data_IF_897107913092
#
_entry.id   IF_897107913092
#
_cell.length_a   1.000
_cell.length_b   1.000
_cell.length_c   1.000
_cell.angle_alpha   90.00
_cell.angle_beta   90.00
_cell.angle_gamma   90.00
#
_symmetry.space_group_name_H-M   'P 1'
#
loop_
_entity.id
_entity.type
_entity.pdbx_description
1 polymer ?
#
# COMPACT_ATOMS: atom_id res chain seq x y z
N UNK A 1 9.82 -21.11 0.89
CA UNK A 1 9.26 -21.91 -0.10
C UNK A 1 8.01 -20.59 -0.55
N UNK A 2 7.19 -20.26 0.11
CA UNK A 2 6.07 -19.66 -0.08
C UNK A 2 6.38 -18.00 -1.69
N UNK A 3 7.75 -17.68 -1.74
CA UNK A 3 8.25 -16.73 -2.59
C UNK A 3 8.88 -17.28 -4.32
N UNK A 4 9.26 -18.49 -3.80
CA UNK A 4 9.38 -19.71 -5.04
C UNK A 4 8.39 -20.14 -5.71
N UNK A 5 6.67 -20.01 -5.38
CA UNK A 5 5.43 -20.28 -5.98
C UNK A 5 4.95 -18.98 -6.82
N UNK A 6 5.34 -17.90 -6.60
CA UNK A 6 5.08 -16.75 -7.66
C UNK A 6 6.02 -16.72 -8.83
N UNK A 7 5.09 -17.38 -10.24
CA UNK A 7 5.10 -17.51 -11.03
C UNK A 7 6.55 -16.10 -11.83
N UNK A 8 5.85 -14.88 -10.80
CA UNK A 8 6.55 -13.09 -11.74
C UNK A 8 8.19 -13.53 -10.74
N UNK A 9 8.47 -13.99 -9.80
CA UNK A 9 9.80 -14.46 -9.45
C UNK A 9 10.42 -15.13 -10.06
N UNK A 10 11.47 -15.00 -11.05
CA UNK A 10 12.53 -16.18 -11.82
C UNK A 10 13.71 -16.65 -10.33
N UNK A 11 13.70 -18.00 -10.98
CA UNK A 11 14.63 -18.70 -9.75
C UNK A 11 15.86 -19.18 -10.10
N UNK A 12 16.20 -18.55 -11.49
CA UNK A 12 17.24 -18.28 -12.06
C UNK A 12 17.04 -16.77 -13.05
N UNK A 13 17.76 -16.04 -12.76
CA UNK A 13 18.53 -14.37 -13.57
C UNK A 13 18.52 -14.92 -14.85
N UNK A 14 17.79 -14.37 -15.81
CA UNK A 14 18.54 -14.36 -17.56
C UNK A 14 20.18 -13.91 -17.34
N UNK A 15 20.93 -14.09 -18.07
CA UNK A 15 21.95 -13.83 -18.39
C UNK A 15 22.21 -12.42 -19.26
N UNK A 16 22.38 -11.28 -18.42
CA UNK A 16 22.22 -9.89 -18.63
C UNK A 16 23.18 -8.79 -18.91
N UNK A 17 24.11 -9.80 -18.45
CA UNK A 17 25.73 -9.46 -18.50
C UNK A 17 25.68 -8.69 -17.08
N UNK A 18 27.25 -8.87 -16.39
CA UNK A 18 27.69 -7.76 -15.18
C UNK A 18 26.98 -8.31 -14.25
N UNK A 19 26.09 -9.45 -13.98
CA UNK A 19 25.59 -9.92 -12.31
C UNK A 19 26.44 -9.14 -11.17
N UNK A 20 25.93 -8.83 -10.02
CA UNK A 20 27.08 -9.10 -9.20
C UNK A 20 26.84 -10.56 -8.39
N UNK A 21 27.46 -10.98 -8.24
CA UNK A 21 27.79 -12.11 -6.97
C UNK A 21 26.94 -12.52 -6.15
N UNK A 22 26.47 -11.10 -5.16
CA UNK A 22 25.44 -11.00 -4.37
C UNK A 22 24.41 -10.05 -4.69
N UNK A 23 23.34 -9.77 -5.47
CA UNK A 23 22.53 -9.27 -5.91
C UNK A 23 20.88 -9.23 -4.72
N UNK A 24 20.92 -8.69 -3.55
CA UNK A 24 19.22 -8.07 -2.82
C UNK A 24 18.27 -7.64 -3.45
N UNK A 25 17.47 -8.07 -4.55
CA UNK A 25 16.30 -7.42 -4.75
C UNK A 25 15.58 -7.69 -3.62
N UNK A 26 15.07 -6.02 -3.99
CA UNK A 26 13.59 -5.91 -2.82
C UNK A 26 12.64 -5.25 -4.04
N UNK A 27 11.18 -5.69 -3.96
CA UNK A 27 10.16 -5.60 -4.30
C UNK A 27 8.80 -5.69 -3.38
N UNK A 28 7.90 -5.34 -3.94
CA UNK A 28 6.37 -5.64 -3.42
C UNK A 28 6.20 -6.80 -4.17
N UNK A 29 5.54 -7.87 -3.40
CA UNK A 29 4.51 -8.96 -3.57
C UNK A 29 2.89 -8.34 -3.60
N UNK A 30 1.70 -8.94 -4.55
CA UNK A 30 0.90 -8.29 -4.68
C UNK A 30 -0.08 -9.32 -5.43
N UNK A 31 -1.28 -8.83 -5.06
CA UNK A 31 -2.67 -9.91 -5.48
C UNK A 31 -3.22 -9.27 -6.60
N UNK A 32 -3.31 -9.25 -7.94
CA UNK A 32 -3.89 -8.74 -8.82
C UNK A 32 -5.06 -8.88 -8.27
N UNK A 33 -5.93 -8.19 -8.71
CA UNK A 33 -7.85 -7.68 -8.87
C UNK A 33 -8.24 -8.44 -9.14
N UNK A 34 -8.25 -9.20 -10.22
CA UNK A 34 -8.90 -10.40 -10.60
C UNK A 34 -8.90 -11.77 -9.79
N UNK A 35 -7.46 -12.03 -9.59
CA UNK A 35 -7.17 -13.13 -8.14
C UNK A 35 -7.78 -12.66 -6.94
N UNK A 36 -7.83 -11.52 -6.44
CA UNK A 36 -8.40 -11.38 -5.31
C UNK A 36 -9.95 -11.55 -5.36
N UNK A 37 -10.77 -11.19 -6.72
CA UNK A 37 -12.08 -11.24 -6.47
C UNK A 37 -11.90 -13.09 -6.79
N UNK A 38 -11.65 -13.93 -7.49
CA UNK A 38 -11.32 -15.12 -7.68
C UNK A 38 -11.33 -15.76 -6.14
N UNK A 39 -10.10 -15.43 -5.44
CA UNK A 39 -9.84 -15.98 -4.16
C UNK A 39 -11.02 -15.65 -3.38
N UNK A 40 -12.15 -14.19 -2.97
CA UNK A 40 -12.90 -14.18 -2.32
C UNK A 40 -14.16 -15.38 -2.97
N UNK A 41 -14.70 -14.90 -4.12
CA UNK A 41 -15.51 -16.07 -4.28
C UNK A 41 -15.16 -17.68 -4.13
N UNK A 42 -14.11 -18.08 -4.33
CA UNK A 42 -13.58 -19.26 -3.83
C UNK A 42 -14.11 -19.62 -1.91
N UNK A 43 -13.73 -18.67 -1.15
CA UNK A 43 -13.85 -18.50 0.05
C UNK A 43 -15.42 -18.63 0.57
N UNK A 44 -16.39 -17.64 -0.16
CA UNK A 44 -17.55 -17.37 -0.42
C UNK A 44 -18.32 -18.77 -0.54
N UNK A 45 -18.13 -19.60 -1.38
CA UNK A 45 -18.48 -21.01 -1.47
C UNK A 45 -17.84 -21.96 -0.60
N UNK A 46 -17.02 -21.80 0.25
CA UNK A 46 -16.73 -22.54 1.06
C UNK A 46 -17.14 -21.87 2.55
N UNK A 47 -17.67 -21.09 2.85
CA UNK A 47 -18.52 -20.02 3.67
C UNK A 47 -17.23 -19.68 4.77
N UNK A 48 -16.43 -19.34 4.11
CA UNK A 48 -15.33 -19.10 5.02
C UNK A 48 -15.34 -17.46 5.07
N UNK A 49 -14.53 -16.63 6.12
CA UNK A 49 -14.11 -15.07 6.12
C UNK A 49 -13.43 -14.56 4.69
N UNK A 50 -14.33 -13.53 4.54
CA UNK A 50 -13.95 -13.08 3.31
C UNK A 50 -12.61 -12.12 3.26
N UNK A 51 -11.61 -11.96 2.45
CA UNK A 51 -10.60 -10.90 2.35
C UNK A 51 -11.08 -9.87 2.37
N UNK A 52 -10.74 -8.36 2.92
CA UNK A 52 -11.20 -6.86 3.07
C UNK A 52 -10.45 -6.27 1.76
N UNK A 53 -9.35 -6.97 1.83
CA UNK A 53 -8.54 -5.54 0.36
C UNK A 53 -7.49 -6.72 -0.06
N UNK A 54 -6.79 -6.61 -0.99
CA UNK A 54 -5.68 -7.39 -1.89
C UNK A 54 -4.24 -7.30 -1.06
N UNK A 55 -4.27 -6.33 -0.43
CA UNK A 55 -3.28 -6.18 0.51
C UNK A 55 -3.07 -7.19 1.46
N UNK A 56 -4.39 -7.41 2.37
CA UNK A 56 -4.56 -7.86 3.58
C UNK A 56 -4.24 -10.20 2.96
N UNK A 57 -5.02 -9.94 1.61
CA UNK A 57 -4.80 -11.18 0.88
C UNK A 57 -3.49 -11.84 0.84
N UNK A 58 -2.81 -10.92 0.13
CA UNK A 58 -1.25 -10.83 -0.50
C UNK A 58 -0.50 -11.61 0.61
N UNK A 59 -0.43 -10.69 2.00
CA UNK A 59 0.26 -11.10 3.13
C UNK A 59 0.01 -12.02 3.49
N UNK A 60 -1.60 -12.29 3.99
CA UNK A 60 -2.09 -13.61 4.72
C UNK A 60 -1.74 -14.76 3.61
N UNK A 61 -1.57 -14.97 2.17
CA UNK A 61 -1.23 -15.97 1.35
C UNK A 61 0.46 -16.04 1.55
N UNK A 62 1.04 -15.53 1.93
CA UNK A 62 2.84 -15.70 1.93
C UNK A 62 2.94 -15.67 3.29
N UNK A 63 2.20 -15.99 4.12
CA UNK A 63 2.34 -16.30 5.79
C UNK A 63 1.98 -17.64 5.77
N UNK A 64 1.28 -18.65 4.81
CA UNK A 64 0.81 -19.88 4.44
C UNK A 64 1.77 -20.85 4.87
N UNK A 65 1.37 -21.77 5.67
CA UNK A 65 3.25 -22.61 6.10
C UNK A 65 2.74 -23.84 4.94
N UNK A 66 1.85 -24.08 4.13
CA UNK A 66 1.72 -24.62 2.89
C UNK A 66 1.85 -23.81 1.38
N UNK A 67 3.61 -24.08 1.23
CA UNK A 67 3.41 -23.20 -0.51
C UNK A 67 2.55 -23.71 -1.37
N UNK A 68 2.05 -25.01 -1.26
CA UNK A 68 0.81 -25.24 -2.56
C UNK A 68 0.09 -24.71 -2.23
N UNK A 69 -0.22 -24.07 -1.42
CA UNK A 69 -1.28 -23.25 -1.14
C UNK A 69 -1.77 -21.64 -1.61
N UNK A 70 -0.19 -21.00 -1.47
CA UNK A 70 0.43 -19.87 -1.99
C UNK A 70 0.46 -20.21 -2.93
N UNK A 71 0.67 -21.48 -4.17
CA UNK A 71 1.35 -20.94 -5.74
C UNK A 71 -0.69 -20.92 -6.17
N UNK A 72 -1.89 -21.41 -5.59
CA UNK A 72 -3.10 -21.20 -5.92
C UNK A 72 -3.50 -19.94 -5.73
N UNK A 73 -3.15 -19.43 -5.05
CA UNK A 73 -3.49 -17.42 -5.51
C UNK A 73 -2.94 -16.71 -5.97
N UNK A 74 -2.12 -17.23 -7.07
CA UNK A 74 -1.55 -16.20 -8.40
C UNK A 74 -0.74 -15.00 -7.92
N UNK A 75 -0.26 -14.59 -6.71
CA UNK A 75 0.18 -13.50 -6.46
C UNK A 75 1.28 -12.90 -7.34
N UNK A 76 1.59 -12.29 -7.53
CA UNK A 76 2.67 -10.94 -8.66
C UNK A 76 3.58 -10.03 -8.11
N UNK A 77 4.70 -9.90 -8.40
CA UNK A 77 5.54 -9.22 -7.69
C UNK A 77 6.71 -7.94 -8.81
N UNK A 78 6.46 -6.96 -8.54
CA UNK A 78 7.50 -5.92 -8.64
C UNK A 78 8.76 -5.66 -8.32
N UNK A 79 9.82 -6.03 -8.71
CA UNK A 79 11.29 -5.04 -8.40
C UNK A 79 10.95 -3.83 -8.05
N UNK A 80 11.70 -3.25 -7.22
CA UNK A 80 11.56 -1.84 -6.93
C UNK A 80 13.46 -1.07 -6.12
N UNK A 81 14.24 -1.78 -5.60
CA UNK A 81 15.40 -1.70 -5.29
C UNK A 81 16.03 -2.71 -5.21
N UNK A 82 17.66 -2.47 -4.78
CA UNK A 82 18.64 -3.31 -4.79
C UNK A 82 18.98 -3.29 -2.82
N UNK A 83 19.35 -4.17 -2.25
CA UNK A 83 19.86 -4.31 -0.94
C UNK A 83 21.15 -4.46 -0.86
N UNK A 84 21.68 -5.46 -0.31
CA UNK A 84 23.11 -5.87 -0.37
C UNK A 84 23.42 -6.45 -2.12
N UNK A 85 24.34 -5.80 -1.96
CA UNK A 85 25.68 -5.65 -3.65
C UNK A 85 26.55 -6.26 -3.21
N UNK A 86 27.38 -7.35 -3.83
CA UNK A 86 28.78 -7.54 -4.35
C UNK A 86 29.70 -6.61 -4.65
N UNK A 87 29.28 -5.53 -5.85
CA UNK A 87 29.77 -4.70 -6.60
C UNK A 87 28.25 -3.45 -6.94
N UNK A 88 28.72 -2.52 -7.78
CA UNK A 88 28.03 -1.81 -8.21
C UNK A 88 27.42 -2.58 -9.33
N UNK A 89 25.62 -2.09 -9.05
CA UNK A 89 24.71 -3.06 -10.17
C UNK A 89 24.54 -1.53 -10.98
N UNK A 90 24.29 -0.31 -10.99
CA UNK A 90 24.66 0.66 -11.88
C UNK A 90 24.76 2.13 -11.09
N UNK A 91 24.91 2.99 -11.84
CA UNK A 91 25.16 4.65 -11.17
C UNK A 91 23.67 5.25 -10.99
N UNK A 92 22.26 4.58 -11.09
CA UNK A 92 21.21 5.70 -10.99
C UNK A 92 20.21 4.50 -11.22
N UNK A 93 19.30 4.75 -10.23
CA UNK A 93 18.03 4.13 -9.78
C UNK A 93 17.09 3.57 -10.94
N UNK A 94 16.89 4.31 -12.09
CA UNK A 94 16.23 3.80 -13.03
C UNK A 94 17.10 3.16 -13.82
N UNK A 95 18.10 3.39 -13.90
CA UNK A 95 19.36 2.39 -14.65
C UNK A 95 19.04 0.77 -13.84
N UNK A 96 19.04 0.74 -12.62
CA UNK A 96 19.07 -0.26 -12.04
C UNK A 96 17.29 -1.12 -12.09
N UNK A 97 16.55 -0.21 -12.41
CA UNK A 97 15.11 -0.55 -12.74
C UNK A 97 15.23 -1.18 -14.41
N UNK A 98 15.67 -0.53 -15.28
CA UNK A 98 16.13 -1.24 -16.71
C UNK A 98 16.57 -2.12 -16.58
N UNK A 99 17.67 -2.81 -16.12
CA UNK A 99 18.76 -3.92 -15.84
C UNK A 99 17.97 -4.90 -14.94
N UNK A 100 17.30 -4.61 -14.10
CA UNK A 100 16.00 -5.93 -13.54
C UNK A 100 15.06 -6.24 -14.25
N UNK A 101 14.69 -5.64 -15.89
CA UNK A 101 13.62 -6.49 -16.77
C UNK A 101 14.86 -7.05 -17.32
N UNK A 102 16.44 -6.52 -17.90
CA UNK A 102 16.84 -6.90 -18.70
C UNK A 102 17.48 -8.72 -17.73
N UNK A 103 17.37 -8.62 -16.68
CA UNK A 103 17.56 -10.13 -16.08
C UNK A 103 16.43 -10.74 -15.48
N UNK A 104 15.38 -10.58 -16.26
CA UNK A 104 14.24 -11.50 -16.20
C UNK A 104 13.32 -11.03 -14.89
N UNK A 105 13.85 -9.78 -14.03
CA UNK A 105 12.80 -9.60 -13.12
C UNK A 105 11.58 -8.57 -13.45
N UNK A 106 10.05 -9.06 -12.80
CA UNK A 106 9.19 -7.99 -13.57
C UNK A 106 9.32 -6.53 -12.66
N UNK A 107 9.55 -5.22 -13.83
CA UNK A 107 9.41 -4.07 -13.01
C UNK A 107 8.34 -3.07 -13.61
N UNK A 108 7.58 -2.80 -12.50
CA UNK A 108 6.25 -1.83 -12.94
C UNK A 108 6.80 -0.88 -14.28
N UNK A 109 5.49 -1.24 -15.23
CA UNK A 109 5.64 -0.57 -16.75
C UNK A 109 5.62 1.20 -16.61
N UNK A 110 5.12 1.04 -15.61
CA UNK A 110 4.73 2.62 -15.16
C UNK A 110 5.51 3.83 -15.04
N UNK A 111 7.06 3.23 -14.42
CA UNK A 111 7.78 4.31 -14.11
C UNK A 111 8.23 4.84 -14.85
N UNK A 112 8.81 6.74 -14.45
CA UNK A 112 9.00 7.35 -15.03
C UNK A 112 9.94 8.58 -14.03
N UNK A 113 10.84 9.11 -15.07
CA UNK A 113 11.74 10.22 -14.32
C UNK A 113 11.15 11.31 -14.69
N UNK A 114 11.45 12.39 -13.89
CA UNK A 114 10.69 13.59 -13.77
C UNK A 114 12.23 14.43 -13.52
N UNK A 115 12.79 15.72 -14.44
CA UNK A 115 13.46 16.17 -14.63
C UNK A 115 13.50 17.43 -12.84
N UNK A 116 12.14 17.66 -12.64
CA UNK A 116 12.47 18.59 -11.77
C UNK A 116 10.61 18.14 -10.44
N UNK A 117 10.40 18.95 -9.84
CA UNK A 117 9.35 18.58 -9.10
C UNK A 117 8.25 18.70 -9.65
N UNK A 118 7.81 19.67 -10.32
CA UNK A 118 6.29 20.40 -10.88
C UNK A 118 6.29 19.35 -11.86
N UNK A 119 6.88 18.31 -12.66
CA UNK A 119 7.29 17.45 -13.93
C UNK A 119 6.89 15.71 -12.34
N UNK A 120 7.30 16.18 -11.18
CA UNK A 120 7.05 14.93 -10.67
C UNK A 120 5.71 14.64 -9.77
N UNK A 121 5.02 15.97 -9.72
CA UNK A 121 3.83 16.08 -9.11
C UNK A 121 2.62 16.18 -10.61
N UNK A 122 3.22 16.59 -11.56
CA UNK A 122 1.91 16.61 -12.79
C UNK A 122 1.55 14.57 -13.09
N UNK A 123 3.22 14.22 -12.99
CA UNK A 123 2.38 12.67 -12.91
C UNK A 123 1.62 11.89 -11.51
N UNK A 124 2.36 12.53 -10.51
CA UNK A 124 1.64 11.69 -9.88
C UNK A 124 -0.21 12.24 -9.44
N UNK A 125 -0.37 13.46 -9.89
CA UNK A 125 -1.68 13.67 -10.11
C UNK A 125 -2.38 12.93 -11.38
N UNK A 126 -1.66 12.80 -12.52
CA UNK A 126 -2.44 12.18 -13.79
C UNK A 126 -2.26 10.70 -13.20
N UNK A 127 -2.01 10.20 -12.25
CA UNK A 127 -2.37 8.48 -12.13
C UNK A 127 -3.22 8.68 -10.71
N UNK A 128 -4.11 9.85 -10.44
CA UNK A 128 -5.29 9.38 -9.42
C UNK A 128 -6.40 8.80 -9.85
N UNK A 129 -6.37 9.62 -11.00
CA UNK A 129 -7.40 9.16 -11.96
C UNK A 129 -7.79 8.12 -12.86
N UNK A 130 -6.06 7.25 -13.60
CA UNK A 130 -6.13 6.09 -13.76
C UNK A 130 -5.66 5.26 -13.03
N UNK A 131 -5.69 5.34 -11.65
CA UNK A 131 -5.26 3.69 -10.18
C UNK A 131 -6.91 2.97 -10.85
N UNK A 132 -7.55 3.44 -10.88
CA UNK A 132 -9.07 2.48 -11.16
C UNK A 132 -9.16 1.06 -12.28
N UNK A 133 -7.98 1.80 -13.45
CA UNK A 133 -7.57 0.96 -14.35
C UNK A 133 -6.58 -0.17 -14.57
N UNK A 134 -5.55 -0.17 -13.02
CA UNK A 134 -4.74 -1.19 -12.92
C UNK A 134 -5.43 -2.43 -12.82
N UNK A 135 -5.14 -3.21 -13.17
CA UNK A 135 -4.80 -4.75 -12.63
C UNK A 135 -4.75 -5.09 -10.97
N UNK A 136 -4.03 -4.20 -10.21
CA UNK A 136 -3.82 -3.95 -9.40
C UNK A 136 -4.24 -2.91 -8.57
N UNK A 137 -4.13 -2.09 -7.06
CA UNK A 137 -4.95 -1.44 -6.55
C UNK A 137 -3.23 -0.79 -5.85
N UNK A 138 -3.44 0.88 -5.67
CA UNK A 138 -2.39 1.10 -5.32
C UNK A 138 -2.60 2.66 -4.27
N UNK A 139 -1.91 3.14 -3.72
CA UNK A 139 -2.40 4.09 -2.71
C UNK A 139 -2.14 5.28 -2.98
N UNK A 140 -0.86 5.18 -3.96
CA UNK A 140 -0.21 6.19 -4.05
C UNK A 140 1.37 6.35 -5.01
N UNK A 141 1.85 7.02 -5.01
CA UNK A 141 3.37 7.17 -6.01
C UNK A 141 4.52 7.07 -5.20
N UNK A 142 5.63 6.71 -5.50
CA UNK A 142 7.12 7.06 -4.59
C UNK A 142 8.30 7.60 -5.79
N UNK A 143 7.90 8.31 -5.06
CA UNK A 143 9.10 9.70 -5.24
C UNK A 143 10.25 9.57 -4.60
N UNK A 144 11.66 9.54 -5.99
CA UNK A 144 12.93 8.96 -5.38
C UNK A 144 14.06 10.10 -6.28
N UNK A 145 14.83 10.36 -5.17
CA UNK A 145 15.92 11.19 -5.75
C UNK A 145 16.91 9.92 -6.76
N UNK A 146 16.85 10.31 -8.00
CA UNK A 146 17.46 9.03 -9.02
C UNK A 146 18.52 8.73 -9.08
N UNK A 147 19.83 9.90 -8.49
CA UNK A 147 21.08 9.23 -8.32
C UNK A 147 21.44 8.36 -7.23
N UNK A 148 22.37 7.83 -6.71
CA UNK A 148 22.79 7.27 -5.63
C UNK A 148 23.66 7.80 -5.02
N UNK A 149 24.33 9.02 -5.36
CA UNK A 149 25.15 9.40 -4.51
C UNK A 149 24.81 10.82 -3.90
N UNK A 150 23.61 11.20 -4.22
CA UNK A 150 22.70 12.11 -3.31
C UNK A 150 21.80 11.20 -2.82
N UNK A 151 21.24 10.32 -2.95
CA UNK A 151 21.04 9.47 -1.38
C UNK A 151 21.78 9.34 -0.43
N UNK A 152 23.34 8.97 -1.04
CA UNK A 152 24.66 8.64 -0.01
C UNK A 152 24.20 9.94 1.26
N UNK A 153 23.90 11.60 0.30
CA UNK A 153 24.56 12.58 1.32
C UNK A 153 23.73 12.73 1.98
N UNK A 154 21.81 12.46 1.15
CA UNK A 154 20.95 12.62 2.09
C UNK A 154 20.66 12.18 3.63
N UNK A 155 20.86 10.74 3.18
CA UNK A 155 21.35 9.91 4.09
C UNK A 155 19.43 9.22 4.91
N UNK A 156 19.68 8.93 6.10
CA UNK A 156 18.13 8.37 6.31
C UNK A 156 18.30 9.01 7.86
N UNK A 157 16.79 9.10 8.59
CA UNK A 157 16.48 9.30 9.42
C UNK A 157 16.01 7.55 10.61
N UNK A 158 16.10 7.83 11.46
CA UNK A 158 16.24 6.44 12.14
C UNK A 158 14.85 5.55 11.87
N UNK A 159 14.08 6.05 11.03
CA UNK A 159 12.71 5.72 10.56
C UNK A 159 12.57 5.66 9.27
N UNK A 160 13.24 6.69 8.50
CA UNK A 160 12.96 6.59 6.60
C UNK A 160 14.12 7.40 5.61
N UNK A 161 14.28 6.83 5.31
CA UNK A 161 15.10 7.61 3.88
C UNK A 161 14.82 8.97 3.66
N UNK A 162 16.02 9.74 3.42
CA UNK A 162 15.38 11.31 3.12
C UNK A 162 15.17 11.72 1.89
N UNK A 163 15.71 10.62 1.22
CA UNK A 163 15.34 10.33 -0.86
C UNK A 163 14.64 10.56 -1.18
N UNK A 164 13.39 9.74 -0.67
CA UNK A 164 12.15 8.82 -1.14
C UNK A 164 11.50 9.24 -0.29
N UNK A 165 9.84 9.90 -0.55
CA UNK A 165 9.23 10.30 -0.16
C UNK A 165 7.49 9.05 -1.07
N UNK A 166 6.45 8.74 0.25
CA UNK A 166 5.33 8.50 -0.56
C UNK A 166 4.27 9.50 -0.54
N UNK A 167 3.97 9.39 -1.74
CA UNK A 167 2.84 10.76 -2.74
C UNK A 167 1.68 9.82 -2.36
N UNK A 168 0.73 10.15 -1.18
CA UNK A 168 -0.42 8.94 -1.12
C UNK A 168 -1.01 10.26 -2.30
N UNK A 169 -2.46 9.00 -2.36
CA UNK A 169 -3.29 9.61 -2.93
C UNK A 169 -4.39 10.32 -2.05
N UNK A 170 -5.64 11.17 -2.09
CA UNK A 170 -6.54 11.91 -1.00
C UNK A 170 -7.60 10.27 -0.91
N UNK A 171 -7.63 10.03 0.49
CA UNK A 171 -8.12 8.91 1.22
C UNK A 171 -9.54 8.69 0.16
N UNK A 172 -9.87 7.48 0.09
CA UNK A 172 -11.41 7.17 -0.15
C UNK A 172 -12.33 7.54 0.86
N UNK A 173 -13.50 8.75 0.77
CA UNK A 173 -13.82 9.32 1.96
C UNK A 173 -15.83 8.43 1.54
N UNK A 174 -16.03 8.29 2.80
CA UNK A 174 -17.68 7.93 2.70
C UNK A 174 -18.89 8.47 3.84
N UNK A 175 -19.67 8.89 3.52
CA UNK A 175 -20.43 9.18 4.28
C UNK A 175 -21.19 8.34 5.44
N UNK A 176 -21.95 8.47 6.18
CA UNK A 176 -22.50 7.56 7.27
C UNK A 176 -23.07 8.42 8.24
N UNK A 177 -24.07 7.44 9.52
CA UNK A 177 -24.50 8.34 10.50
C UNK A 177 -23.26 7.71 11.66
N UNK A 178 -23.79 8.82 12.75
CA UNK A 178 -23.46 8.41 13.46
C UNK A 178 -24.23 7.88 14.77
N UNK A 179 -23.70 6.66 15.07
CA UNK A 179 -25.40 5.67 16.08
C UNK A 179 -24.70 6.15 17.60
N UNK A 180 -23.24 6.15 18.03
CA UNK A 180 -23.03 6.93 18.92
C UNK A 180 -21.80 6.68 19.22
N UNK A 181 -21.37 7.78 20.52
CA UNK A 181 -20.03 7.81 20.75
C UNK A 181 -19.52 7.39 21.97
N UNK A 182 -18.64 6.28 22.16
CA UNK A 182 -18.12 5.91 23.24
C UNK A 182 -16.61 6.08 23.72
N UNK A 183 -16.31 6.24 24.99
CA UNK A 183 -15.05 6.63 25.19
C UNK A 183 -14.30 5.22 25.49
N UNK A 184 -13.48 5.07 24.96
CA UNK A 184 -12.48 3.79 25.43
C UNK A 184 -11.20 4.20 26.09
N UNK A 185 -10.77 3.65 27.25
CA UNK A 185 -9.10 3.59 28.09
C UNK A 185 -8.22 2.99 27.66
N UNK A 186 -7.48 3.18 26.62
CA UNK A 186 -6.27 2.97 26.60
C UNK A 186 -5.44 2.36 27.53
N UNK A 187 -4.54 1.43 27.04
CA UNK A 187 -3.32 1.01 28.25
C UNK A 187 -2.65 1.94 29.06
N UNK A 188 -2.39 2.80 28.33
CA UNK A 188 -1.69 4.27 29.41
C UNK A 188 -2.72 5.30 30.09
N UNK A 189 -4.15 4.70 30.12
CA UNK A 189 -5.37 5.52 30.86
C UNK A 189 -5.62 6.74 30.08
N UNK A 190 -5.39 6.96 28.89
CA UNK A 190 -5.90 7.82 28.01
C UNK A 190 -7.24 7.66 27.78
N UNK A 191 -8.04 8.66 27.45
CA UNK A 191 -9.46 8.54 27.26
C UNK A 191 -9.75 8.73 25.49
N UNK A 192 -9.55 7.88 24.99
CA UNK A 192 -10.28 8.19 23.25
C UNK A 192 -11.77 7.68 23.17
N UNK A 193 -12.09 9.01 22.19
CA UNK A 193 -13.36 9.01 21.84
C UNK A 193 -13.95 8.25 20.42
N UNK A 194 -14.55 7.42 20.53
CA UNK A 194 -14.71 6.56 19.25
C UNK A 194 -16.05 7.00 18.78
N UNK A 195 -16.51 7.36 17.28
CA UNK A 195 -17.37 7.26 16.86
C UNK A 195 -17.92 5.39 16.57
N UNK A 196 -19.24 5.42 16.81
CA UNK A 196 -20.00 3.83 16.55
C UNK A 196 -21.01 4.08 14.66
N UNK A 197 -21.10 3.74 14.42
CA UNK A 197 -21.02 4.34 12.80
C UNK A 197 -22.17 3.31 12.30
N UNK A 198 -23.40 3.79 11.38
CA UNK A 198 -24.04 2.85 10.31
C UNK A 198 -22.66 1.85 9.71
N UNK A 199 -22.79 1.03 9.24
CA UNK A 199 -22.20 -0.24 8.84
C UNK A 199 -22.10 0.89 7.39
N UNK A 200 -20.77 1.02 6.58
CA UNK A 200 -20.71 1.75 5.39
C UNK A 200 -19.03 0.87 4.46
N UNK A 201 -19.49 0.83 3.25
CA UNK A 201 -18.02 0.56 2.68
C UNK A 201 -17.10 1.28 2.49
N UNK A 202 -15.73 0.98 3.04
CA UNK A 202 -14.65 2.15 2.68
C UNK A 202 -13.52 1.44 2.57
N UNK A 203 -13.23 1.92 1.48
CA UNK A 203 -11.52 1.06 0.78
C UNK A 203 -11.79 0.02 1.17
N UNK A 204 -12.57 -0.49 0.31
CA UNK A 204 -12.60 -2.09 0.03
C UNK A 204 -13.49 -3.05 1.86
N UNK A 205 -13.80 -2.50 2.92
CA UNK A 205 -13.83 -3.04 3.98
C UNK A 205 -14.91 -2.37 4.90
N UNK A 206 -15.63 -2.89 5.15
CA UNK A 206 -17.08 -2.70 6.16
C UNK A 206 -16.30 -1.38 7.09
N UNK A 207 -16.44 -0.35 7.59
CA UNK A 207 -16.54 0.13 8.60
C UNK A 207 -17.30 0.56 9.29
N UNK A 208 -17.72 0.10 11.07
CA UNK A 208 -18.43 0.29 11.76
C UNK A 208 -17.85 1.32 12.65
N UNK A 209 -16.61 1.63 13.03
CA UNK A 209 -15.85 2.50 13.88
C UNK A 209 -15.05 2.98 13.28
N UNK A 210 -15.18 4.94 14.03
CA UNK A 210 -13.96 5.42 13.76
C UNK A 210 -13.37 6.50 14.71
N UNK A 211 -12.34 6.94 14.65
CA UNK A 211 -11.21 7.39 16.08
C UNK A 211 -12.01 8.94 16.09
N UNK A 212 -12.27 9.25 16.73
CA UNK A 212 -12.22 10.89 16.98
C UNK A 212 -10.83 11.29 17.84
N UNK A 213 -9.74 10.86 17.40
CA UNK A 213 -8.88 10.88 18.15
C UNK A 213 -8.38 11.20 19.59
N UNK A 214 -8.95 12.78 19.89
CA UNK A 214 -8.89 13.33 21.27
C UNK A 214 -10.67 13.86 21.46
N UNK A 215 -10.70 14.71 22.46
CA UNK A 215 -12.17 15.61 23.09
C UNK A 215 -11.86 16.91 22.31
N UNK A 216 -10.75 17.16 22.27
CA UNK A 216 -10.38 18.43 21.77
C UNK A 216 -11.09 18.24 19.99
N UNK A 217 -10.53 17.49 18.92
CA UNK A 217 -11.00 16.70 17.49
C UNK A 217 -12.56 16.91 17.56
N UNK A 218 -13.28 15.99 18.71
CA UNK A 218 -14.63 15.89 19.37
C UNK A 218 -14.91 17.05 18.62
N UNK A 219 -14.81 18.09 19.89
CA UNK A 219 -15.30 19.08 20.04
C UNK A 219 -14.94 20.27 18.92
N UNK A 220 -14.27 20.06 18.11
CA UNK A 220 -13.77 21.00 16.93
C UNK A 220 -14.86 20.15 16.17
N UNK A 221 -14.77 19.30 15.83
CA UNK A 221 -15.92 18.80 14.77
C UNK A 221 -17.01 19.05 14.70
N UNK A 222 -17.27 19.07 16.40
CA UNK A 222 -18.87 19.37 17.20
C UNK A 222 -19.91 17.82 16.80
N UNK A 223 -19.14 17.08 16.84
CA UNK A 223 -20.09 15.65 16.06
C UNK A 223 -20.60 15.03 17.40
N UNK A 224 -22.19 14.85 17.02
CA UNK A 224 -22.92 14.44 18.02
C UNK A 224 -23.65 13.03 17.05
N UNK A 225 -23.95 12.32 18.28
CA UNK A 225 -25.12 11.29 17.63
C UNK A 225 -26.18 11.37 17.33
N UNK A 226 -26.56 11.06 15.56
CA UNK A 226 -27.29 10.97 14.62
C UNK A 226 -26.42 11.94 13.72
N UNK A 227 -25.85 12.63 13.52
CA UNK A 227 -25.27 13.57 12.39
C UNK A 227 -24.76 12.19 11.17
N UNK A 228 -24.35 12.81 9.89
CA UNK A 228 -23.80 12.64 9.00
C UNK A 228 -22.47 12.90 9.00
N UNK A 229 -21.84 12.04 9.27
CA UNK A 229 -20.14 12.06 9.07
C UNK A 229 -19.44 11.29 8.05
N UNK A 230 -18.30 12.21 7.54
CA UNK A 230 -18.06 12.00 6.41
C UNK A 230 -16.40 11.33 6.94
N UNK A 231 -16.37 9.95 6.43
CA UNK A 231 -15.22 9.48 6.86
C UNK A 231 -14.12 8.80 6.18
N UNK A 232 -12.65 8.80 6.62
CA UNK A 232 -11.56 8.45 5.43
C UNK A 232 -11.25 7.12 6.42
N UNK A 233 -10.21 6.95 5.81
CA UNK A 233 -9.13 5.52 6.58
C UNK A 233 -7.51 6.82 6.31
N UNK A 234 -7.22 6.90 7.57
CA UNK A 234 -5.97 7.36 7.72
C UNK A 234 -4.56 6.30 7.00
N UNK A 235 -3.79 6.77 6.18
CA UNK A 235 -3.56 5.33 5.61
C UNK A 235 -3.50 4.01 5.30
N UNK A 236 -5.07 3.94 4.63
CA UNK A 236 -5.76 3.07 4.15
C UNK A 236 -6.29 2.06 5.29
N UNK A 237 -5.94 2.42 6.46
CA UNK A 237 -5.85 1.22 7.61
C UNK A 237 -6.55 2.08 8.85
N UNK A 238 -6.42 3.02 9.39
CA UNK A 238 -7.37 3.54 10.71
C UNK A 238 -8.48 4.56 10.30
N UNK A 239 -9.84 4.20 10.41
CA UNK A 239 -11.50 4.86 9.90
C UNK A 239 -11.26 6.33 11.04
N UNK A 240 -11.42 7.07 10.51
CA UNK A 240 -11.43 8.90 11.03
C UNK A 240 -12.71 9.60 10.36
N UNK A 241 -13.49 10.21 11.65
CA UNK A 241 -14.00 11.38 10.61
C UNK A 241 -13.50 12.39 10.62
N UNK A 242 -13.58 12.73 9.46
CA UNK A 242 -13.08 14.23 8.84
C UNK A 242 -13.54 15.40 8.71
N UNK A 243 -15.27 15.09 8.67
CA UNK A 243 -16.26 16.68 8.52
C UNK A 243 -17.45 16.15 9.25
N UNK A 244 -18.26 16.61 9.85
CA UNK A 244 -20.05 16.85 10.18
C UNK A 244 -20.42 17.09 8.75
N UNK A 245 -21.02 16.54 8.52
CA UNK A 245 -22.03 16.72 7.12
C UNK A 245 -23.08 17.90 7.61
N UNK A 246 -23.64 19.02 7.70
CA UNK A 246 -24.26 19.89 8.32
C UNK A 246 -25.15 20.17 7.47
N UNK A 247 -26.68 19.99 7.75
CA UNK A 247 -27.80 19.75 6.76
C UNK A 247 -28.13 21.02 6.88
#
# INVERSE_FOLDING_TARGET
ANVRTIKAVPLVLLDGGNIPEVLEVRGEVYMPRQSFVELNKARKQAEQPLFANPRNAAAGSLKLLDARITAGRNLAFFAYATGELSKPFSDNHFQTLQKFKDIGLPVNPYIKKAKDIDEALAICLGWQEKRSKLDYVIDGMVIKVNRFDQRDILGATGRAPRWCISYKFPAERAQTKVESIDVQVGKSGILTPVANLGPIQLAGTTVKRASLHNFDELNRLDVRQGDTVLIEKAGEIIPQVVEVKKK
#
